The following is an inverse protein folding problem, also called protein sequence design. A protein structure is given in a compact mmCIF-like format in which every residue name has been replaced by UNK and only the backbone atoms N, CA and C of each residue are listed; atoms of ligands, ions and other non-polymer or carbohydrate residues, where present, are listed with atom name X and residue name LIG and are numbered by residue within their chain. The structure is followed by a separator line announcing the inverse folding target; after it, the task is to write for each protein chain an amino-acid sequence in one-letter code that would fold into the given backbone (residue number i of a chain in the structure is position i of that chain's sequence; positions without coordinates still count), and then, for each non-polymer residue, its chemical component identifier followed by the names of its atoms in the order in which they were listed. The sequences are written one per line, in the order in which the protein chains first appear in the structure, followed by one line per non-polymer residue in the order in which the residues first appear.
data_IF_941316371747
#
_entry.id   IF_941316371747
#
_cell.length_a   1.000
_cell.length_b   1.000
_cell.length_c   1.000
_cell.angle_alpha   90.00
_cell.angle_beta   90.00
_cell.angle_gamma   90.00
#
_symmetry.space_group_name_H-M   'P 1'
#
loop_
_entity.id
_entity.type
_entity.pdbx_description
1 polymer ?
#
# COMPACT_ATOMS: atom_id res chain seq x y z
N UNK A 1 -27.80 -15.12 12.40
CA UNK A 1 -27.35 -14.10 11.52
C UNK A 1 -25.93 -14.68 10.98
N UNK A 2 -26.32 -14.97 9.63
CA UNK A 2 -24.68 -15.02 8.78
C UNK A 2 -23.61 -13.54 9.16
N UNK A 3 -22.81 -13.72 9.93
CA UNK A 3 -21.61 -12.72 10.20
C UNK A 3 -21.13 -12.13 8.72
N UNK A 4 -21.11 -10.73 8.93
CA UNK A 4 -20.16 -10.22 7.29
C UNK A 4 -18.90 -10.33 7.74
N UNK A 5 -18.63 -10.55 6.55
CA UNK A 5 -16.65 -10.76 6.45
C UNK A 5 -16.43 -9.69 6.02
N UNK A 6 -14.86 -9.37 6.00
CA UNK A 6 -14.15 -8.68 5.63
C UNK A 6 -12.64 -9.61 5.52
N UNK A 7 -11.50 -8.73 4.91
CA UNK A 7 -9.95 -9.76 4.82
C UNK A 7 -9.14 -9.30 4.29
N UNK A 8 -8.29 -9.63 3.89
CA UNK A 8 -6.96 -8.93 3.47
C UNK A 8 -6.24 -9.99 2.75
N UNK A 9 -6.38 -10.28 1.20
CA UNK A 9 -5.88 -11.24 0.71
C UNK A 9 -4.35 -10.66 0.49
N UNK A 10 -3.24 -12.16 0.44
CA UNK A 10 -1.88 -11.90 -0.07
C UNK A 10 -1.42 -12.82 0.36
N UNK A 11 0.04 -13.05 0.11
CA UNK A 11 1.12 -13.88 0.26
C UNK A 11 2.43 -13.75 0.32
N UNK A 12 3.09 -14.04 1.56
CA UNK A 12 2.72 -14.26 2.83
C UNK A 12 2.12 -13.00 3.21
N UNK A 13 1.35 -12.87 4.08
CA UNK A 13 0.13 -12.41 5.03
C UNK A 13 -0.45 -12.30 6.27
N UNK A 14 0.49 -12.98 7.20
CA UNK A 14 0.33 -13.69 8.44
C UNK A 14 0.83 -12.29 9.24
N UNK A 15 1.76 -11.20 8.80
CA UNK A 15 2.13 -10.28 9.57
C UNK A 15 1.86 -9.17 9.33
N UNK A 16 0.06 -9.40 8.80
CA UNK A 16 -0.73 -8.06 8.55
C UNK A 16 -1.08 -7.55 9.56
N UNK A 17 -1.03 -6.13 10.03
CA UNK A 17 -1.76 -5.37 10.96
C UNK A 17 -3.25 -4.90 10.64
N UNK A 18 -3.91 -5.50 9.26
CA UNK A 18 -5.13 -4.89 9.00
C UNK A 18 -6.32 -5.42 10.00
N UNK A 19 -6.13 -6.60 10.23
CA UNK A 19 -7.08 -7.18 10.92
C UNK A 19 -7.45 -6.71 12.41
N UNK A 20 -6.58 -6.23 13.19
CA UNK A 20 -6.42 -5.79 14.22
C UNK A 20 -6.95 -4.03 14.22
N UNK A 21 -6.30 -3.71 13.43
CA UNK A 21 -7.13 -2.49 12.89
C UNK A 21 -8.72 -2.04 12.40
N UNK A 22 -8.97 -2.59 11.54
CA UNK A 22 -10.57 -3.16 11.29
C UNK A 22 -11.49 -3.71 12.27
N UNK A 23 -10.67 -5.13 12.59
CA UNK A 23 -11.64 -5.36 13.88
C UNK A 23 -12.04 -4.07 15.08
N UNK A 24 -10.97 -3.47 15.28
CA UNK A 24 -10.98 -2.18 16.19
C UNK A 24 -11.98 -1.10 15.94
N UNK A 25 -12.19 -0.62 14.58
CA UNK A 25 -12.62 -0.05 13.84
C UNK A 25 -14.44 -0.17 13.45
N UNK A 26 -14.37 -1.68 13.30
CA UNK A 26 -15.84 -1.93 13.01
C UNK A 26 -16.62 -2.26 14.68
N UNK A 27 -16.01 -2.48 15.64
CA UNK A 27 -16.27 -2.48 16.90
C UNK A 27 -16.64 -1.38 17.50
N UNK A 28 -15.80 -0.32 16.80
CA UNK A 28 -16.07 1.28 18.05
C UNK A 28 -17.26 2.02 16.85
N UNK A 29 -17.41 1.47 15.63
CA UNK A 29 -19.06 1.56 14.87
C UNK A 29 -20.07 1.04 15.26
N UNK A 30 -19.98 0.25 16.04
CA UNK A 30 -21.10 -0.90 16.18
C UNK A 30 -21.62 -1.77 15.54
N UNK A 31 -20.24 -2.44 14.41
CA UNK A 31 -20.56 -3.08 13.75
C UNK A 31 -20.04 -4.63 13.98
N UNK A 32 -21.06 -4.96 15.10
CA UNK A 32 -20.28 -6.05 15.89
C UNK A 32 -20.59 -7.57 15.64
N UNK A 33 -21.34 -7.57 14.67
CA UNK A 33 -21.26 -8.71 13.46
C UNK A 33 -20.38 -8.95 12.65
N UNK A 34 -19.99 -8.06 12.26
CA UNK A 34 -18.65 -8.29 11.45
C UNK A 34 -17.67 -8.49 11.51
N UNK A 35 -16.75 -8.88 10.81
CA UNK A 35 -15.17 -9.50 11.08
C UNK A 35 -14.40 -9.31 9.76
N UNK A 36 -13.17 -8.91 10.28
CA UNK A 36 -11.87 -8.67 9.29
C UNK A 36 -11.06 -9.75 9.45
N UNK A 37 -10.21 -10.64 8.63
CA UNK A 37 -9.76 -11.63 9.21
C UNK A 37 -8.77 -11.95 7.77
N UNK A 38 -7.39 -12.65 8.08
CA UNK A 38 -6.26 -12.79 7.23
C UNK A 38 -7.08 -13.95 6.33
N UNK A 39 -6.53 -13.47 4.83
CA UNK A 39 -6.41 -15.16 3.73
C UNK A 39 -5.28 -15.19 2.98
N UNK A 40 -4.53 -15.86 3.45
CA UNK A 40 -3.41 -16.55 2.74
C UNK A 40 -3.63 -17.22 1.51
N UNK A 41 -3.57 -16.37 0.49
CA UNK A 41 -3.62 -17.31 -0.98
C UNK A 41 -2.70 -16.97 -1.42
N UNK A 42 -2.16 -18.43 -1.81
CA UNK A 42 -1.55 -18.30 -3.25
C UNK A 42 -1.72 -17.89 -4.33
N UNK A 43 -1.05 -17.39 -5.52
CA UNK A 43 -1.16 -16.73 -6.56
C UNK A 43 -2.11 -17.18 -7.25
N UNK A 44 -1.77 -19.05 -7.70
CA UNK A 44 -2.32 -20.56 -8.04
C UNK A 44 -3.95 -19.79 -8.09
N UNK A 45 -4.05 -20.10 -6.91
CA UNK A 45 -5.70 -19.92 -6.44
C UNK A 45 -6.47 -18.44 -6.21
N UNK A 46 -5.94 -17.70 -6.69
CA UNK A 46 -6.54 -16.11 -6.33
C UNK A 46 -8.01 -15.61 -6.93
N UNK A 47 -7.74 -16.35 -8.03
CA UNK A 47 -8.85 -16.43 -9.19
C UNK A 47 -10.76 -17.21 -8.50
N UNK A 48 -9.74 -18.20 -8.29
CA UNK A 48 -10.99 -19.00 -7.59
C UNK A 48 -11.14 -18.71 -6.04
N UNK A 49 -10.72 -18.37 -5.43
CA UNK A 49 -10.97 -17.33 -4.06
C UNK A 49 -11.63 -16.53 -4.20
N UNK A 50 -11.35 -15.26 -5.34
CA UNK A 50 -11.92 -14.06 -5.08
C UNK A 50 -13.41 -14.07 -5.55
N UNK A 51 -13.57 -14.99 -6.28
CA UNK A 51 -15.17 -15.64 -7.10
C UNK A 51 -16.10 -16.45 -5.93
N UNK A 52 -15.42 -17.03 -5.20
CA UNK A 52 -15.98 -17.94 -3.70
C UNK A 52 -16.15 -16.94 -2.94
N UNK A 53 -15.79 -15.58 -2.24
CA UNK A 53 -15.73 -14.82 -1.19
C UNK A 53 -17.02 -14.45 -1.61
N UNK A 54 -18.27 -14.17 -2.20
CA UNK A 54 -19.11 -13.30 -1.89
C UNK A 54 -20.10 -14.36 -1.62
N UNK A 55 -20.17 -15.43 -2.41
CA UNK A 55 -20.96 -16.64 -1.85
C UNK A 55 -20.71 -17.14 -0.02
N UNK A 56 -19.30 -17.04 -0.10
CA UNK A 56 -18.78 -16.91 1.83
C UNK A 56 -19.29 -16.08 3.01
N UNK A 57 -19.97 -14.78 2.23
CA UNK A 57 -20.71 -13.61 3.25
C UNK A 57 -19.02 -12.48 3.24
N UNK A 58 -18.55 -12.67 2.18
CA UNK A 58 -18.15 -11.36 2.42
C UNK A 58 -18.47 -10.35 1.50
N UNK A 59 -18.14 -9.04 2.29
CA UNK A 59 -18.29 -7.67 1.46
C UNK A 59 -17.75 -6.80 1.01
N UNK A 60 -16.17 -7.04 1.05
CA UNK A 60 -14.64 -6.79 0.44
C UNK A 60 -13.51 -7.61 0.93
N UNK A 61 -12.77 -7.20 0.64
CA UNK A 61 -11.51 -7.87 0.97
C UNK A 61 -10.51 -6.52 0.21
N UNK A 62 -9.16 -6.58 1.30
CA UNK A 62 -7.98 -5.80 0.51
C UNK A 62 -7.25 -6.78 -0.04
N UNK A 63 -6.14 -5.93 -0.91
CA UNK A 63 -5.23 -6.33 -1.60
C UNK A 63 -3.90 -6.61 -1.13
N UNK A 64 -3.12 -7.45 -0.77
CA UNK A 64 -1.58 -7.23 -0.76
C UNK A 64 -1.07 -7.62 -1.79
N UNK A 65 0.30 -7.65 -1.71
CA UNK A 65 1.43 -8.66 -2.19
C UNK A 65 1.42 -9.98 -2.55
N UNK A 66 1.87 -10.62 -3.69
CA UNK A 66 1.48 -10.35 -4.96
C UNK A 66 0.60 -9.92 -5.73
N UNK A 67 -1.05 -9.31 -5.26
CA UNK A 67 -2.19 -9.99 -6.34
C UNK A 67 -2.86 -8.75 -6.80
N UNK A 68 -1.94 -7.44 -6.47
CA UNK A 68 -2.68 -5.97 -6.01
C UNK A 68 -2.91 -5.52 -7.76
N UNK A 69 -1.86 -6.44 -9.02
CA UNK A 69 -2.55 -5.91 -10.50
C UNK A 69 -3.02 -7.23 -11.10
N UNK A 70 -2.87 -8.48 -10.32
CA UNK A 70 -4.23 -9.72 -10.41
C UNK A 70 -5.33 -9.49 -10.31
N UNK A 71 -5.67 -8.77 -9.08
CA UNK A 71 -7.06 -8.53 -8.58
C UNK A 71 -7.66 -7.89 -9.18
N UNK A 72 -6.90 -6.50 -9.85
CA UNK A 72 -7.80 -5.60 -10.85
C UNK A 72 -8.09 -6.29 -12.06
N UNK A 73 -7.53 -7.11 -12.78
CA UNK A 73 -8.10 -8.56 -13.66
C UNK A 73 -9.00 -9.02 -13.59
N UNK A 74 -9.30 -9.21 -12.21
CA UNK A 74 -10.55 -9.89 -11.85
C UNK A 74 -11.35 -9.46 -11.16
N UNK A 75 -11.76 -7.82 -11.47
CA UNK A 75 -12.60 -7.13 -11.63
C UNK A 75 -13.92 -6.90 -12.20
N UNK A 76 -14.83 -7.14 -12.05
CA UNK A 76 -16.35 -6.26 -13.44
C UNK A 76 -16.27 -5.06 -13.67
N UNK A 77 -15.78 -4.01 -12.40
CA UNK A 77 -15.85 -2.69 -12.38
C UNK A 77 -14.17 -2.46 -12.20
N UNK A 78 -14.13 -1.29 -12.52
CA UNK A 78 -13.20 -0.47 -11.63
C UNK A 78 -13.13 1.16 -11.80
N UNK A 79 -12.60 1.50 -10.25
CA UNK A 79 -12.35 2.69 -10.52
C UNK A 79 -11.80 3.57 -11.96
N UNK A 80 -11.51 4.98 -11.90
CA UNK A 80 -10.69 5.54 -13.07
C UNK A 80 -8.96 5.57 -12.32
N UNK A 81 -8.93 5.81 -10.78
CA UNK A 81 -7.48 5.44 -10.74
C UNK A 81 -7.18 4.04 -10.14
N UNK A 82 -7.94 3.51 -9.69
CA UNK A 82 -7.39 1.69 -10.19
C UNK A 82 -7.22 1.31 -11.24
N UNK A 83 -8.13 1.56 -12.25
CA UNK A 83 -7.35 1.66 -14.18
C UNK A 83 -6.23 2.05 -14.76
N UNK A 84 -6.36 3.54 -14.25
CA UNK A 84 -4.57 4.02 -14.18
C UNK A 84 -3.54 3.69 -13.81
N UNK A 85 -4.01 3.42 -12.37
CA UNK A 85 -2.91 2.76 -11.57
C UNK A 85 -2.12 1.14 -12.57
N UNK A 86 -3.43 0.66 -12.94
CA UNK A 86 -3.10 -0.43 -12.95
C UNK A 86 -2.97 -1.86 -12.20
N UNK A 87 -3.26 -1.73 -10.98
CA UNK A 87 -3.38 -2.41 -9.70
C UNK A 87 -4.67 -1.60 -8.52
N UNK A 88 -5.26 -3.19 -7.91
CA UNK A 88 -6.09 -2.55 -7.20
C UNK A 88 -5.91 -3.07 -5.16
N UNK A 89 -5.80 -2.56 -4.52
CA UNK A 89 -5.66 -3.07 -3.13
C UNK A 89 -7.07 -3.34 -2.33
N UNK A 90 -7.99 -3.11 -3.20
CA UNK A 90 -9.32 -2.66 -2.81
C UNK A 90 -10.21 -3.65 -3.44
N UNK A 91 -10.93 -4.86 -3.38
CA UNK A 91 -12.10 -4.91 -4.05
C UNK A 91 -13.39 -5.26 -3.22
N UNK A 92 -14.40 -4.68 -3.44
CA UNK A 92 -16.02 -4.97 -2.66
C UNK A 92 -16.83 -5.84 -3.76
N UNK A 93 -17.77 -6.57 -2.93
CA UNK A 93 -18.76 -7.40 -3.72
C UNK A 93 -19.82 -6.42 -3.34
N UNK A 94 -20.49 -6.46 -4.83
CA UNK A 94 -21.80 -5.74 -4.57
C UNK A 94 -22.94 -6.40 -6.02
N UNK A 95 -24.31 -6.77 -5.28
CA UNK A 95 -25.04 -7.17 -6.77
C UNK A 95 -24.26 -8.38 -7.43
N UNK A 96 -23.44 -9.10 -6.89
CA UNK A 96 -22.61 -10.10 -7.39
C UNK A 96 -22.07 -9.73 -8.68
N UNK A 97 -20.95 -8.45 -8.48
CA UNK A 97 -19.95 -7.72 -9.40
C UNK A 97 -18.79 -7.51 -8.53
N UNK A 98 -18.24 -7.87 -9.02
CA UNK A 98 -16.77 -7.24 -8.16
C UNK A 98 -15.81 -6.17 -8.37
N UNK A 99 -16.46 -4.99 -7.69
CA UNK A 99 -15.52 -3.80 -7.96
C UNK A 99 -14.31 -3.11 -7.56
N UNK A 100 -13.44 -2.85 -8.26
CA UNK A 100 -11.72 -2.88 -7.60
C UNK A 100 -11.65 -1.27 -7.78
N UNK A 101 -10.77 -0.99 -6.77
CA UNK A 101 -10.37 0.40 -6.20
C UNK A 101 -9.19 0.39 -5.65
N UNK A 102 -8.10 1.34 -5.60
CA UNK A 102 -6.63 1.75 -5.24
C UNK A 102 -7.09 2.61 -3.86
N UNK A 103 -6.81 2.33 -3.07
CA UNK A 103 -6.62 3.59 -1.48
C UNK A 103 -5.02 3.33 -1.25
N UNK A 104 -4.45 3.25 -2.15
CA UNK A 104 -2.62 3.54 -1.50
C UNK A 104 -2.44 4.58 -2.16
N UNK A 105 -2.93 4.83 -3.04
CA UNK A 105 -2.98 6.41 -3.93
C UNK A 105 -3.13 7.87 -3.22
N UNK A 106 -3.99 7.63 -3.41
CA UNK A 106 -4.57 8.62 -1.86
C UNK A 106 -4.31 8.34 -0.37
N UNK A 107 -3.70 7.99 0.14
CA UNK A 107 -3.54 7.86 1.23
C UNK A 107 -1.96 7.99 1.28
N UNK A 108 -1.07 8.09 0.39
CA UNK A 108 0.49 8.23 -0.14
C UNK A 108 0.10 10.07 0.12
N UNK A 109 -0.78 10.52 -0.54
CA UNK A 109 -0.67 11.49 -0.97
C UNK A 109 -1.00 12.52 0.42
N UNK A 110 -2.15 12.22 0.89
CA UNK A 110 -2.76 12.63 2.25
C UNK A 110 -1.56 12.47 3.16
N UNK A 111 -0.72 11.69 2.96
CA UNK A 111 0.03 11.19 4.62
C UNK A 111 1.52 12.05 4.28
N UNK A 112 1.77 12.59 3.42
CA UNK A 112 2.85 13.83 2.70
C UNK A 112 3.06 14.93 3.67
N UNK A 113 4.25 14.96 4.46
CA UNK A 113 4.30 16.59 4.96
C UNK A 113 4.61 17.63 4.35
N UNK A 114 4.26 17.20 3.16
CA UNK A 114 3.83 18.43 2.44
C UNK A 114 3.76 18.47 0.82
N UNK A 115 3.42 19.33 0.01
CA UNK A 115 2.62 19.11 -1.02
C UNK A 115 3.90 18.33 -2.00
N UNK A 116 3.52 17.10 -3.22
CA UNK A 116 4.15 16.63 -4.04
C UNK A 116 4.51 17.40 -5.36
N UNK A 117 3.56 18.58 -5.28
CA UNK A 117 3.35 19.66 -6.53
C UNK A 117 4.94 20.21 -6.46
N UNK A 118 5.72 20.39 -7.64
CA UNK A 118 6.90 20.76 -8.07
C UNK A 118 8.04 19.56 -7.43
N UNK A 119 8.12 19.04 -7.15
CA UNK A 119 9.05 18.34 -6.12
C UNK A 119 8.99 16.79 -6.84
N UNK A 120 11.01 16.44 -6.84
CA UNK A 120 11.53 15.06 -7.09
C UNK A 120 11.06 14.34 -6.02
N UNK A 121 11.14 13.11 -6.33
CA UNK A 121 10.76 11.54 -6.05
C UNK A 121 11.60 10.65 -7.13
N UNK A 122 12.37 9.97 -5.58
CA UNK A 122 12.54 8.43 -5.91
C UNK A 122 12.16 7.44 -5.66
N UNK A 123 11.04 6.80 -6.53
CA UNK A 123 10.13 5.20 -6.42
C UNK A 123 11.00 4.21 -6.22
N UNK A 124 11.20 3.43 -4.90
CA UNK A 124 11.91 1.87 -4.89
C UNK A 124 11.08 0.96 -5.24
N UNK A 125 11.11 0.07 -6.15
CA UNK A 125 10.54 -0.61 -6.52
C UNK A 125 9.36 -0.91 -7.81
N UNK A 126 8.66 -2.22 -8.54
CA UNK A 126 8.03 -1.53 -9.41
C UNK A 126 6.96 -2.80 -9.48
N UNK A 127 6.73 -3.05 -8.07
CA UNK A 127 5.18 -3.55 -7.88
C UNK A 127 4.08 -2.76 -7.83
N UNK A 128 2.76 -3.46 -7.15
CA UNK A 128 1.39 -2.74 -7.67
C UNK A 128 1.72 -1.29 -6.20
N UNK A 129 2.43 -1.26 -5.27
CA UNK A 129 2.46 -0.42 -4.54
C UNK A 129 3.54 0.89 -4.87
N UNK A 130 4.36 0.36 -5.81
CA UNK A 130 5.70 1.65 -6.38
C UNK A 130 4.30 1.84 -7.71
N UNK A 131 3.64 1.05 -8.49
CA UNK A 131 2.65 1.69 -9.48
C UNK A 131 1.55 2.57 -8.93
N UNK A 132 0.78 2.65 -7.93
CA UNK A 132 -0.15 3.65 -7.01
C UNK A 132 0.79 5.04 -6.28
N UNK A 133 2.07 4.53 -6.29
CA UNK A 133 3.25 5.94 -5.63
C UNK A 133 3.43 6.39 -7.11
N UNK A 134 3.81 5.78 -8.03
CA UNK A 134 4.47 6.58 -9.29
C UNK A 134 3.14 7.69 -9.88
N UNK A 135 2.10 7.26 -10.25
CA UNK A 135 0.93 7.49 -10.16
C UNK A 135 0.46 8.81 -9.80
N UNK A 136 0.52 8.51 -8.25
CA UNK A 136 -0.10 9.35 -7.28
C UNK A 136 0.98 10.52 -7.34
N UNK A 137 1.82 10.71 -7.07
CA UNK A 137 3.28 11.27 -7.13
C UNK A 137 2.47 12.20 -8.46
N UNK A 138 2.60 12.02 -9.43
CA UNK A 138 2.98 12.56 -11.36
C UNK A 138 0.75 13.49 -10.95
N UNK A 139 0.55 12.53 -10.75
CA UNK A 139 -1.36 13.28 -10.25
C UNK A 139 -1.17 14.62 -9.34
N UNK A 140 -0.42 14.59 -8.47
CA UNK A 140 -0.09 15.48 -7.44
C UNK A 140 0.43 16.60 -8.37
N UNK A 141 1.81 16.72 -9.23
CA UNK A 141 1.74 17.66 -9.94
C UNK A 141 3.77 17.36 -9.22
N UNK A 142 4.28 16.25 -8.98
CA UNK A 142 5.75 15.91 -9.06
C UNK A 142 6.57 16.60 -10.17
N UNK A 143 7.38 17.37 -10.51
CA UNK A 143 7.92 17.61 -11.17
C UNK A 143 8.92 16.50 -11.97
N UNK A 144 9.82 15.70 -11.41
CA UNK A 144 10.17 14.48 -11.27
C UNK A 144 9.74 13.51 -10.33
N UNK A 145 10.05 12.15 -11.72
CA UNK A 145 9.67 10.81 -10.46
C UNK A 145 10.40 9.64 -11.38
N UNK A 146 11.34 9.23 -10.62
CA UNK A 146 12.42 8.24 -11.37
C UNK A 146 12.13 7.43 -10.24
N UNK A 147 12.17 5.65 -10.99
CA UNK A 147 11.71 4.53 -10.66
C UNK A 147 13.29 3.72 -10.32
N UNK A 148 13.21 3.15 -9.56
CA UNK A 148 14.27 1.93 -9.24
C UNK A 148 13.82 1.28 -8.80
N UNK A 149 14.40 -0.15 -9.84
CA UNK A 149 14.07 -1.54 -9.23
C UNK A 149 15.07 -2.32 -9.54
N UNK A 150 15.35 -3.42 -8.69
CA UNK A 150 16.22 -4.51 -8.87
C UNK A 150 16.75 -5.00 -9.72
N UNK A 151 15.47 -5.86 -10.44
CA UNK A 151 15.43 -5.77 -12.16
C UNK A 151 14.42 -4.55 -13.10
N UNK A 152 15.71 -3.95 -13.68
CA UNK A 152 15.43 -2.86 -14.73
C UNK A 152 14.19 -2.54 -15.20
N UNK A 153 14.25 -3.79 -16.29
CA UNK A 153 13.06 -4.17 -17.25
C UNK A 153 11.50 -3.84 -16.71
N UNK A 154 11.50 -3.74 -15.29
CA UNK A 154 10.27 -3.93 -14.48
C UNK A 154 10.12 -2.32 -14.24
N UNK A 155 10.84 -1.40 -14.16
CA UNK A 155 10.82 -0.24 -13.66
C UNK A 155 10.88 0.65 -15.07
N UNK A 156 12.02 0.36 -16.29
CA UNK A 156 11.01 0.68 -17.86
C UNK A 156 9.70 0.35 -18.06
N UNK A 157 9.06 -0.88 -18.05
CA UNK A 157 7.36 -0.99 -17.88
C UNK A 157 7.26 -0.13 -17.42
N UNK A 158 6.66 -0.43 -15.86
CA UNK A 158 6.29 0.96 -14.97
C UNK A 158 6.09 2.11 -15.77
N UNK A 159 7.36 2.58 -16.18
CA UNK A 159 7.29 4.08 -16.76
C UNK A 159 6.90 4.70 -17.71
N UNK A 160 7.04 3.22 -18.28
CA UNK A 160 6.44 3.53 -20.23
C UNK A 160 5.10 3.54 -19.67
N UNK A 161 4.34 2.90 -19.08
CA UNK A 161 3.20 2.67 -18.50
C UNK A 161 2.42 4.19 -18.08
N UNK A 162 3.14 4.64 -17.10
CA UNK A 162 2.80 5.44 -15.93
C UNK A 162 3.04 7.00 -15.91
N UNK A 163 4.25 6.74 -17.24
CA UNK A 163 5.22 7.33 -16.93
C UNK A 163 6.31 7.84 -15.53
N UNK A 164 7.08 9.16 -16.29
CA UNK A 164 8.52 8.86 -14.94
C UNK A 164 9.42 8.51 -15.35
N UNK A 165 10.63 8.13 -15.28
CA UNK A 165 12.19 7.89 -15.76
C UNK A 165 12.73 6.53 -14.80
N UNK A 166 12.76 5.47 -15.62
CA UNK A 166 13.47 4.35 -15.20
C UNK A 166 14.93 4.79 -14.92
N UNK A 167 15.48 4.39 -13.34
CA UNK A 167 16.97 4.64 -13.58
C UNK A 167 17.69 3.57 -12.42
N UNK A 168 19.04 3.40 -13.22
CA UNK A 168 19.78 2.52 -13.09
C UNK A 168 20.50 2.40 -11.24
N UNK A 169 20.37 3.91 -10.85
CA UNK A 169 20.92 4.00 -9.53
C UNK A 169 20.15 5.14 -8.64
N UNK A 170 20.67 5.23 -7.39
CA UNK A 170 19.68 6.57 -6.91
C UNK A 170 20.58 8.00 -7.12
N UNK A 171 20.10 8.77 -7.51
CA UNK A 171 20.01 10.14 -7.01
C UNK A 171 19.50 10.43 -6.22
N UNK A 172 20.02 12.03 -5.48
CA UNK A 172 19.23 12.71 -4.46
C UNK A 172 17.72 13.44 -5.09
N UNK A 173 17.04 13.55 -4.39
CA UNK A 173 15.70 13.79 -4.83
C UNK A 173 14.69 14.60 -3.26
N UNK A 174 13.87 15.11 -3.25
CA UNK A 174 13.13 15.63 -2.22
C UNK A 174 12.26 14.40 -1.76
N UNK A 175 11.60 13.58 -2.57
CA UNK A 175 11.07 12.04 -2.11
C UNK A 175 12.04 11.12 -1.85
N UNK A 176 11.85 10.20 -0.99
CA UNK A 176 12.38 8.45 -1.17
C UNK A 176 11.24 8.16 -0.66
N UNK A 177 10.27 6.90 -1.49
CA UNK A 177 9.31 6.25 -1.43
C UNK A 177 9.58 4.61 -1.83
N UNK A 178 9.81 4.27 -0.60
CA UNK A 178 10.14 2.93 -0.55
C UNK A 178 8.76 1.37 -0.99
N UNK A 179 8.79 1.28 -1.89
CA UNK A 179 7.98 0.27 -2.33
C UNK A 179 8.35 -1.38 -2.78
N UNK A 180 9.60 -1.63 -2.35
CA UNK A 180 9.80 -2.96 -2.21
C UNK A 180 8.81 -3.32 -1.03
N UNK A 181 9.49 -4.83 -0.90
CA UNK A 181 9.68 -6.18 0.09
C UNK A 181 10.94 -6.12 1.19
N UNK A 182 12.23 -5.14 0.64
CA UNK A 182 13.18 -5.38 1.21
C UNK A 182 12.58 -4.41 3.02
N UNK A 183 13.00 -5.46 3.70
CA UNK A 183 12.89 -4.66 5.16
C UNK A 183 11.23 -5.43 5.88
N UNK A 184 10.67 -6.78 4.94
CA UNK A 184 9.98 -7.20 5.50
C UNK A 184 10.30 -8.51 7.13
N UNK A 185 11.58 -8.64 6.34
CA UNK A 185 12.37 -9.23 7.38
C UNK A 185 13.11 -8.89 7.96
N UNK A 186 13.44 -8.31 9.07
CA UNK A 186 14.00 -7.35 10.15
C UNK A 186 15.35 -7.60 9.65
N UNK A 187 16.28 -7.43 8.62
CA UNK A 187 17.55 -7.67 8.79
C UNK A 187 18.28 -6.40 8.36
N UNK A 188 19.53 -6.40 9.09
CA UNK A 188 20.58 -5.19 8.33
C UNK A 188 20.95 -5.10 7.67
N UNK A 189 20.45 -6.11 6.29
CA UNK A 189 20.79 -6.58 4.98
C UNK A 189 20.06 -5.33 4.08
N UNK A 190 18.91 -4.96 4.73
CA UNK A 190 17.79 -4.09 3.72
C UNK A 190 18.72 -3.29 2.86
N UNK A 191 19.64 -2.30 3.25
CA UNK A 191 20.17 -1.05 2.55
C UNK A 191 21.35 -1.99 1.28
N UNK A 192 21.63 -3.60 1.80
CA UNK A 192 22.40 -4.21 0.67
C UNK A 192 21.36 -4.61 -1.01
N UNK A 193 20.88 -4.45 -0.15
CA UNK A 193 18.97 -4.30 -2.09
C UNK A 193 18.71 -3.67 -1.89
N UNK A 194 19.36 -2.29 -1.66
CA UNK A 194 18.54 -1.06 -2.19
C UNK A 194 19.94 -0.57 -3.03
N UNK A 195 19.64 0.61 -3.59
CA UNK A 195 20.68 1.37 -4.69
C UNK A 195 21.41 2.76 -3.55
N UNK A 196 20.72 2.61 -2.24
CA UNK A 196 20.81 3.55 -1.81
C UNK A 196 21.48 3.28 0.05
N UNK A 197 22.31 4.04 0.48
CA UNK A 197 22.66 3.61 1.75
C UNK A 197 22.25 4.83 2.65
N UNK A 198 22.66 4.33 4.36
CA UNK A 198 22.23 5.89 4.89
C UNK A 198 22.52 6.31 4.82
N UNK A 199 23.61 7.05 3.64
CA UNK A 199 24.67 7.90 4.74
C UNK A 199 24.11 9.14 3.32
N UNK A 200 23.35 8.39 2.06
CA UNK A 200 22.58 8.89 0.80
C UNK A 200 21.65 9.35 1.35
N UNK A 201 20.86 9.09 2.87
CA UNK A 201 19.58 9.76 3.05
C UNK A 201 19.51 11.11 3.44
N UNK A 202 20.61 12.23 3.31
CA UNK A 202 20.32 13.21 3.51
C UNK A 202 20.43 14.51 2.25
N UNK A 203 20.40 13.76 1.52
CA UNK A 203 20.08 13.72 -0.23
C UNK A 203 18.28 14.33 -0.14
N UNK A 204 17.37 13.37 0.69
CA UNK A 204 15.77 13.76 1.00
C UNK A 204 15.46 14.18 1.87
N UNK A 205 14.71 14.63 1.55
CA UNK A 205 13.44 16.70 2.91
C UNK A 205 12.56 15.14 3.18
N UNK A 206 11.91 14.10 2.72
CA UNK A 206 11.31 13.16 3.42
C UNK A 206 11.49 11.54 2.72
N UNK A 207 11.19 10.41 3.61
CA UNK A 207 11.11 9.20 3.59
C UNK A 207 10.40 8.65 3.91
N UNK A 208 9.42 7.80 2.70
CA UNK A 208 8.21 7.35 2.93
C UNK A 208 8.59 5.67 2.68
N UNK A 209 8.36 4.92 3.63
CA UNK A 209 8.09 3.73 3.81
C UNK A 209 7.06 2.99 3.86
N UNK A 210 7.11 2.32 2.46
CA UNK A 210 5.59 1.46 2.99
C UNK A 210 5.73 0.00 3.66
N UNK A 211 6.83 -0.46 3.85
CA UNK A 211 7.01 -1.22 4.99
C UNK A 211 6.78 -0.94 6.17
N UNK A 212 6.25 -1.97 6.51
CA UNK A 212 6.00 -1.54 8.55
C UNK A 212 6.18 -3.32 8.86
N UNK A 213 6.66 -3.22 10.47
CA UNK A 213 7.16 -4.47 10.99
C UNK A 213 6.72 -4.36 12.91
N UNK A 214 7.17 -4.76 13.60
CA UNK A 214 6.51 -4.52 15.30
C UNK A 214 7.93 -3.47 15.54
N UNK A 215 9.16 -2.97 15.07
CA UNK A 215 9.80 -2.13 15.01
C UNK A 215 9.80 -1.18 13.89
N UNK A 216 10.66 0.12 13.82
CA UNK A 216 11.07 0.96 12.84
C UNK A 216 11.93 -0.12 11.95
N UNK A 217 11.51 0.08 10.71
CA UNK A 217 12.79 -0.51 9.38
C UNK A 217 14.01 0.35 9.04
N UNK A 218 15.11 -0.13 9.60
CA UNK A 218 16.39 0.41 9.44
C UNK A 218 16.52 1.84 8.77
N UNK A 219 15.67 1.67 7.55
CA UNK A 219 15.18 2.66 6.38
C UNK A 219 15.03 3.92 7.09
N UNK A 220 13.86 3.71 7.91
CA UNK A 220 12.89 4.59 8.96
C UNK A 220 14.09 5.16 9.98
N UNK A 221 14.95 4.42 11.13
CA UNK A 221 15.77 4.43 12.02
C UNK A 221 16.80 5.27 11.48
N UNK A 222 17.28 5.35 10.16
CA UNK A 222 18.44 5.95 9.80
C UNK A 222 18.13 7.43 9.62
N UNK A 223 16.87 7.20 8.46
CA UNK A 223 15.65 8.97 8.18
C UNK A 223 15.84 9.94 9.40
N UNK A 224 15.13 8.94 10.07
CA UNK A 224 15.05 9.62 11.70
C UNK A 224 16.16 10.15 12.89
N UNK A 225 17.59 9.09 12.50
CA UNK A 225 18.66 9.72 13.22
C UNK A 225 19.70 10.85 12.39
N UNK A 226 19.21 10.89 11.16
CA UNK A 226 19.58 12.86 10.20
C UNK A 226 18.41 13.75 10.40
N UNK A 227 17.16 13.34 11.15
CA UNK A 227 15.76 14.47 11.76
C UNK A 227 15.41 14.64 10.02
N UNK A 228 15.40 13.84 9.26
CA UNK A 228 15.03 13.66 7.67
C UNK A 228 12.89 13.65 8.30
N UNK A 229 11.95 14.33 7.47
CA UNK A 229 10.72 13.65 8.09
C UNK A 229 10.73 12.35 7.39
N UNK A 230 9.73 11.81 8.10
CA UNK A 230 9.62 10.17 8.04
C UNK A 230 7.76 10.30 7.42
N UNK A 231 7.38 9.37 6.55
CA UNK A 231 5.99 9.05 6.56
C UNK A 231 6.20 7.16 6.47
N UNK A 232 5.89 6.97 7.72
CA UNK A 232 6.14 5.26 7.99
C UNK A 232 4.68 4.40 7.55
N UNK A 233 5.11 3.04 7.42
CA UNK A 233 4.05 2.32 6.64
C UNK A 233 2.72 2.25 7.65
N UNK A 234 2.81 2.27 8.57
CA UNK A 234 1.39 2.38 9.80
C UNK A 234 0.29 3.49 9.12
N UNK A 235 1.43 4.46 9.26
CA UNK A 235 0.29 5.62 8.63
C UNK A 235 -0.32 5.46 7.47
N UNK A 236 0.47 5.19 6.14
CA UNK A 236 0.14 4.38 5.25
C UNK A 236 -1.44 3.54 5.47
N UNK A 237 -0.72 2.23 6.10
CA UNK A 237 -1.43 1.52 6.47
C UNK A 237 -3.07 1.63 7.00
N UNK A 238 -2.74 2.48 7.98
CA UNK A 238 -3.94 3.41 8.61
C UNK A 238 -4.92 4.10 7.36
N UNK A 239 -3.96 4.93 6.90
CA UNK A 239 -4.75 6.00 5.60
C UNK A 239 -5.18 5.01 4.50
N UNK A 240 -4.72 4.33 3.56
CA UNK A 240 -5.45 3.35 3.08
C UNK A 240 -6.49 2.62 3.60
N UNK A 241 -6.38 1.69 4.65
CA UNK A 241 -7.08 1.08 5.47
C UNK A 241 -8.52 2.10 6.13
N UNK A 242 -8.43 3.51 6.41
CA UNK A 242 -9.82 4.22 6.88
C UNK A 242 -10.65 4.28 5.49
N UNK A 243 -9.89 4.54 4.36
CA UNK A 243 -10.61 4.47 2.91
C UNK A 243 -11.08 3.07 2.36
N UNK A 244 -10.86 2.18 2.50
CA UNK A 244 -11.42 1.17 2.10
C UNK A 244 -12.45 0.63 3.41
N UNK A 245 -12.19 0.70 4.76
CA UNK A 245 -13.28 0.67 5.19
C UNK A 245 -14.82 1.57 5.32
N UNK A 246 -14.57 2.79 4.63
CA UNK A 246 -16.11 3.99 4.03
C UNK A 246 -16.31 3.07 2.90
N UNK A 247 -15.55 2.27 2.22
CA UNK A 247 -15.77 1.43 0.67
C UNK A 247 -16.93 0.76 1.31
N UNK A 248 -16.56 -0.03 2.36
CA UNK A 248 -16.95 -1.29 3.11
C UNK A 248 -18.50 -1.54 3.35
N UNK A 249 -18.20 -0.13 4.27
CA UNK A 249 -19.38 -0.26 5.58
C UNK A 249 -20.27 1.03 5.05
N UNK A 250 -19.77 1.71 4.51
CA UNK A 250 -20.82 3.12 4.02
C UNK A 250 -20.83 3.94 5.71
N UNK A 251 -19.88 3.67 6.30
CA UNK A 251 -19.63 4.49 7.54
C UNK A 251 -18.26 5.03 7.38
N UNK A 252 -18.23 6.37 8.02
CA UNK A 252 -16.68 7.34 8.00
C UNK A 252 -15.63 6.51 9.08
N UNK A 253 -14.29 5.81 8.70
CA UNK A 253 -13.45 5.56 9.43
C UNK A 253 -13.26 6.13 10.99
N UNK A 254 -12.80 5.47 11.84
CA UNK A 254 -12.43 5.95 13.30
C UNK A 254 -10.81 6.08 13.27
N UNK A 255 -10.60 6.78 12.80
CA UNK A 255 -8.98 6.57 11.99
C UNK A 255 -8.19 6.74 13.49
N UNK A 256 -8.78 7.37 14.37
CA UNK A 256 -7.96 7.34 15.77
C UNK A 256 -7.91 6.27 15.91
N UNK A 257 -9.03 5.38 16.73
CA UNK A 257 -8.90 4.04 17.16
C UNK A 257 -8.38 2.63 16.04
N UNK A 258 -8.10 3.39 14.46
CA UNK A 258 -7.63 2.59 13.65
C UNK A 258 -5.92 2.34 13.81
N UNK A 259 -5.70 4.27 13.96
CA UNK A 259 -4.30 4.46 13.79
C UNK A 259 -3.95 3.26 15.23
N UNK A 260 -4.14 3.61 16.79
CA UNK A 260 -3.92 3.38 17.80
C UNK A 260 -3.92 1.56 17.98
N UNK A 261 -5.17 1.32 17.02
CA UNK A 261 -4.97 -0.47 16.98
C UNK A 261 -3.73 -1.38 16.14
N UNK A 262 -3.40 -0.54 15.32
CA UNK A 262 -2.54 -0.46 14.02
C UNK A 262 -0.98 -0.76 14.74
N UNK A 263 -0.84 0.37 15.41
CA UNK A 263 0.17 0.57 16.69
C UNK A 263 0.54 -0.04 17.91
N UNK A 264 -0.22 -1.01 18.37
CA UNK A 264 -0.67 -1.82 19.30
C UNK A 264 0.44 -3.38 19.35
N UNK A 265 1.19 -3.39 20.54
CA UNK A 265 2.06 -4.67 20.26
C UNK A 265 1.37 -5.93 20.32
#
# INVERSE_FOLDING_TARGET
MLRTRLGVLGWPVAHSRSPAMHNAALAAVGLTDWRYQLLPVPPELLDETVRALPAAGFRGVNVTIPHKQAALALADEATEGARAIGAANTLTFDAGRIIADNTDAPALIAGLPFPAAGRTALVLGAGGSARAAVWALREAGAADVRVWNRTPERAERLCAELGGTAVSAAAPADLLVHCTSSGLDVSEAMFKSLPVDADDLVGYCCVVDLVYSRTDTPLVEAALARSISVLDGLEILVGQGALSFERFTGRPAPVEVMRAAARAR
#
